data_IF_578897175022
#
_entry.id   IF_578897175022
#
_cell.length_a   1.000
_cell.length_b   1.000
_cell.length_c   1.000
_cell.angle_alpha   90.00
_cell.angle_beta   90.00
_cell.angle_gamma   90.00
#
_symmetry.space_group_name_H-M   'P 1'
#
loop_
_entity.id
_entity.type
_entity.pdbx_description
1 polymer ?
#
# COMPACT_ATOMS: atom_id res chain seq x y z
N UNK A 1 8.80 27.60 -6.90
CA UNK A 1 8.75 27.64 -6.32
C UNK A 1 8.28 27.79 -5.06
N UNK A 2 7.76 28.73 -4.89
CA UNK A 2 6.80 29.18 -3.13
C UNK A 2 6.37 28.11 -3.29
N UNK A 3 5.42 27.53 -4.33
CA UNK A 3 4.36 26.62 -4.09
C UNK A 3 5.00 25.24 -3.20
N UNK A 4 6.14 25.12 -3.34
CA UNK A 4 6.57 23.58 -2.80
C UNK A 4 6.76 24.30 -1.65
N UNK A 5 6.61 25.02 -1.28
CA UNK A 5 7.10 25.74 0.51
C UNK A 5 5.69 25.30 0.97
N UNK A 6 4.98 26.32 0.44
CA UNK A 6 3.83 25.92 0.75
C UNK A 6 2.92 24.87 0.78
N UNK A 7 3.10 23.46 -0.09
CA UNK A 7 2.79 22.35 0.10
C UNK A 7 3.52 21.96 0.98
N UNK A 8 4.64 21.75 1.26
CA UNK A 8 5.08 21.41 2.44
C UNK A 8 4.40 21.43 4.27
N UNK A 9 4.31 22.85 4.23
CA UNK A 9 3.87 23.30 5.21
C UNK A 9 2.08 22.54 5.48
N UNK A 10 1.25 23.08 4.94
CA UNK A 10 0.16 22.29 5.36
C UNK A 10 -0.11 21.36 5.33
N UNK A 11 0.85 20.23 4.59
CA UNK A 11 0.32 18.93 4.05
C UNK A 11 1.13 17.89 4.16
N UNK A 12 1.75 17.71 5.81
CA UNK A 12 2.55 17.31 6.32
C UNK A 12 1.81 15.66 5.93
N UNK A 13 0.07 15.79 6.26
CA UNK A 13 -0.41 14.79 6.36
C UNK A 13 -0.25 14.00 4.60
N UNK A 14 -0.87 15.14 4.20
CA UNK A 14 -0.88 15.00 2.72
C UNK A 14 0.16 14.40 2.21
N UNK A 15 1.00 15.01 2.70
CA UNK A 15 2.74 14.76 2.04
C UNK A 15 3.30 13.54 2.16
N UNK A 16 2.60 12.93 3.48
CA UNK A 16 3.24 11.71 3.90
C UNK A 16 2.69 10.87 2.51
N UNK A 17 1.75 10.79 2.56
CA UNK A 17 1.49 9.42 1.79
C UNK A 17 1.21 9.72 0.55
N UNK A 18 1.78 11.55 0.01
CA UNK A 18 1.68 11.41 -1.39
C UNK A 18 3.16 11.29 -1.67
N UNK A 19 4.04 11.25 -0.94
CA UNK A 19 5.67 10.32 -0.92
C UNK A 19 5.63 9.23 -1.52
N UNK A 20 4.79 8.55 -0.10
CA UNK A 20 4.85 7.02 -0.32
C UNK A 20 4.91 6.63 -1.31
N UNK A 21 3.48 6.99 -1.78
CA UNK A 21 2.52 6.68 -2.88
C UNK A 21 3.77 7.24 -4.19
N UNK A 22 4.68 8.19 -4.43
CA UNK A 22 5.28 8.38 -5.48
C UNK A 22 6.31 7.15 -5.31
N UNK A 23 7.01 7.25 -4.27
CA UNK A 23 7.93 6.00 -3.49
C UNK A 23 7.95 4.78 -4.57
N UNK A 24 6.46 3.85 -3.95
CA UNK A 24 5.93 2.87 -4.21
C UNK A 24 6.06 3.11 -5.93
N UNK A 25 5.80 3.58 -6.26
CA UNK A 25 5.03 3.59 -8.37
C UNK A 25 6.29 3.73 -8.50
N UNK A 26 7.23 4.56 -7.93
CA UNK A 26 8.84 4.52 -8.74
C UNK A 26 9.22 3.13 -8.49
N UNK A 27 9.42 2.37 -7.02
CA UNK A 27 10.19 1.58 -7.28
C UNK A 27 9.58 0.05 -7.84
N UNK A 28 8.14 0.04 -8.46
CA UNK A 28 7.11 -1.12 -8.86
C UNK A 28 6.61 -0.78 -9.64
N UNK A 29 6.27 0.53 -10.64
CA UNK A 29 5.44 0.59 -10.87
C UNK A 29 4.13 0.92 -10.96
N UNK A 30 3.03 0.77 -11.70
CA UNK A 30 1.47 1.01 -11.31
C UNK A 30 0.90 -0.05 -10.59
N UNK A 31 1.66 -1.30 -11.14
CA UNK A 31 1.18 -2.57 -10.44
C UNK A 31 2.20 -3.33 -9.51
N UNK A 32 1.58 -3.79 -8.46
CA UNK A 32 2.40 -4.85 -7.90
C UNK A 32 2.06 -6.39 -8.08
N UNK A 33 3.04 -6.95 -8.50
CA UNK A 33 2.21 -8.63 -7.62
C UNK A 33 3.91 -9.26 -7.56
N UNK A 34 3.33 -10.71 -7.48
CA UNK A 34 4.39 -11.69 -6.99
C UNK A 34 5.09 -11.65 -5.28
N UNK A 35 6.26 -11.57 -5.43
CA UNK A 35 6.91 -11.85 -4.05
C UNK A 35 6.51 -10.21 -3.54
N UNK A 36 6.46 -9.39 -4.29
CA UNK A 36 6.99 -7.97 -3.67
C UNK A 36 5.73 -7.49 -3.00
N UNK A 37 4.50 -8.15 -3.83
CA UNK A 37 3.03 -7.84 -3.30
C UNK A 37 2.60 -8.27 -1.81
N UNK A 38 3.23 -9.53 -1.93
CA UNK A 38 3.36 -10.49 -0.43
C UNK A 38 3.76 -10.01 0.16
N UNK A 39 5.32 -9.87 -0.21
CA UNK A 39 5.80 -8.42 1.46
C UNK A 39 5.19 -7.13 1.28
N UNK A 40 4.99 -6.60 0.69
CA UNK A 40 4.17 -4.73 1.00
C UNK A 40 2.69 -5.94 2.04
N UNK A 41 2.37 -6.72 2.01
CA UNK A 41 1.12 -6.83 2.13
C UNK A 41 0.93 -7.24 3.49
N UNK A 42 2.35 -7.95 3.93
CA UNK A 42 3.26 -8.30 5.02
C UNK A 42 2.61 -9.89 5.86
N UNK A 43 2.42 -10.68 4.23
CA UNK A 43 1.83 -11.64 4.21
C UNK A 43 3.21 -12.92 5.02
N UNK A 44 3.28 -13.82 5.69
CA UNK A 44 4.90 -14.02 6.16
C UNK A 44 4.65 -14.86 4.78
N UNK A 45 4.28 -15.84 4.47
CA UNK A 45 4.60 -16.80 3.49
C UNK A 45 3.44 -16.80 2.39
N UNK A 46 4.35 -17.29 1.20
CA UNK A 46 3.25 -17.28 0.00
C UNK A 46 1.79 -18.21 0.22
N UNK A 47 1.68 -18.88 0.89
CA UNK A 47 0.80 -19.95 1.38
C UNK A 47 -0.03 -18.97 1.80
N UNK A 48 -0.05 -18.03 3.03
CA UNK A 48 -1.00 -17.07 3.97
C UNK A 48 -1.48 -16.39 2.73
N UNK A 49 -0.68 -16.18 2.02
CA UNK A 49 -1.02 -14.86 1.19
C UNK A 49 -1.78 -15.59 -0.02
N UNK A 50 -2.06 -16.37 -0.62
CA UNK A 50 -2.94 -17.21 -1.23
C UNK A 50 -4.14 -17.55 -0.60
N UNK A 51 -3.93 -17.99 0.72
CA UNK A 51 -5.11 -18.17 1.14
C UNK A 51 -6.41 -16.96 1.57
N UNK A 52 -5.58 -15.95 1.72
CA UNK A 52 -6.01 -14.69 2.04
C UNK A 52 -6.93 -13.99 0.66
N UNK A 53 -6.21 -14.25 -0.56
CA UNK A 53 -6.78 -13.61 -1.51
C UNK A 53 -7.83 -14.94 -2.01
N UNK A 54 -7.48 -15.86 -1.49
CA UNK A 54 -9.23 -17.04 -1.96
C UNK A 54 -10.15 -16.69 -1.18
N UNK A 55 -10.09 -16.23 0.18
CA UNK A 55 -10.78 -16.26 1.19
C UNK A 55 -11.64 -14.38 0.67
N UNK A 56 -11.02 -13.94 -0.13
CA UNK A 56 -10.89 -12.23 0.04
C UNK A 56 -10.69 -11.18 1.05
N UNK A 57 -10.01 -11.78 1.57
CA UNK A 57 -9.68 -10.86 2.98
C UNK A 57 -8.51 -10.26 2.74
N UNK A 58 -7.80 -9.82 1.57
CA UNK A 58 -6.83 -8.60 1.87
C UNK A 58 -7.25 -7.56 1.79
N UNK A 59 -6.40 -6.71 1.94
CA UNK A 59 -6.48 -5.26 2.33
C UNK A 59 -6.69 -4.12 1.62
N UNK A 60 -6.23 -4.84 -0.08
CA UNK A 60 -6.21 -3.91 -0.98
C UNK A 60 -7.24 -5.16 -1.95
N UNK A 61 -7.37 -4.94 -3.34
CA UNK A 61 -8.24 -5.80 -4.25
C UNK A 61 -6.69 -6.29 -4.97
N UNK A 62 -7.01 -7.56 -4.94
CA UNK A 62 -6.20 -8.30 -5.90
C UNK A 62 -6.94 -9.14 -7.04
N UNK A 63 -6.35 -9.29 -8.17
CA UNK A 63 -6.47 -9.24 -9.67
C UNK A 63 -6.09 -10.43 -10.17
N UNK A 64 -6.31 -10.87 -11.14
CA UNK A 64 -5.36 -11.46 -12.12
C UNK A 64 -4.94 -10.30 -13.00
N UNK A 65 -4.29 -10.73 -14.33
CA UNK A 65 -3.81 -10.15 -15.12
C UNK A 65 -4.31 -10.98 -16.52
N UNK A 66 -4.57 -10.53 -17.47
CA UNK A 66 -4.67 -11.51 -18.69
C UNK A 66 -3.34 -11.55 -19.15
N UNK A 67 -2.93 -13.01 -19.64
CA UNK A 67 -1.65 -13.21 -20.20
C UNK A 67 -0.42 -13.50 -19.14
N UNK A 68 -0.91 -13.02 -17.59
CA UNK A 68 0.16 -13.43 -16.50
C UNK A 68 0.15 -13.85 -15.52
N UNK A 69 1.29 -14.48 -14.79
CA UNK A 69 0.57 -15.22 -13.75
C UNK A 69 1.01 -14.98 -12.57
N UNK A 70 0.00 -14.99 -11.34
CA UNK A 70 -0.33 -14.52 -10.45
C UNK A 70 -0.89 -13.61 -9.66
N UNK A 71 -0.78 -12.72 -9.22
CA UNK A 71 -1.79 -11.71 -8.56
C UNK A 71 -1.21 -10.69 -8.40
N UNK A 72 -2.16 -9.55 -8.87
CA UNK A 72 -1.47 -7.85 -8.76
C UNK A 72 -2.35 -7.22 -7.99
N UNK A 73 -1.87 -6.31 -7.79
CA UNK A 73 -2.68 -5.00 -7.13
C UNK A 73 -1.99 -3.94 -7.72
N UNK A 74 -3.02 -2.75 -7.33
CA UNK A 74 -2.55 -1.33 -7.82
C UNK A 74 -1.92 -0.64 -7.10
N UNK A 75 -0.80 -0.62 -7.25
CA UNK A 75 0.34 0.33 -6.38
C UNK A 75 -0.20 1.70 -5.51
N UNK A 76 -1.02 2.21 -6.23
CA UNK A 76 -1.40 3.24 -5.24
C UNK A 76 -2.60 3.22 -4.48
N UNK A 77 -3.42 1.85 -4.31
CA UNK A 77 -4.10 1.15 -3.63
C UNK A 77 -3.61 1.19 -2.61
N UNK A 78 -2.09 0.28 -2.42
CA UNK A 78 -1.33 -0.50 -1.66
C UNK A 78 -0.89 0.82 -0.50
N UNK A 79 -0.60 2.15 -1.32
CA UNK A 79 0.00 3.52 -0.45
C UNK A 79 -1.13 3.88 -0.05
N UNK A 80 -2.49 3.93 -0.08
CA UNK A 80 -3.46 4.56 0.64
C UNK A 80 -3.59 3.86 1.67
N UNK A 81 -3.40 2.41 1.70
CA UNK A 81 -3.69 1.53 2.87
C UNK A 81 -2.68 1.11 3.80
N UNK A 82 -1.51 1.40 3.46
CA UNK A 82 -0.35 1.78 4.36
C UNK A 82 -0.29 3.25 4.94
N UNK A 83 -0.89 4.34 4.55
CA UNK A 83 -1.48 5.54 4.82
C UNK A 83 -2.37 5.49 5.82
N UNK A 84 -3.44 4.74 5.32
CA UNK A 84 -4.54 4.53 6.39
C UNK A 84 -4.20 3.56 7.65
N UNK A 85 -3.34 3.03 7.54
CA UNK A 85 -3.03 1.54 8.82
C UNK A 85 -2.14 2.93 9.43
N UNK A 86 -1.02 3.72 9.04
CA UNK A 86 -0.52 4.59 10.13
C UNK A 86 -1.24 5.51 10.85
N UNK A 87 -2.67 5.79 10.20
CA UNK A 87 -3.30 6.88 10.25
C UNK A 87 -4.10 6.04 11.47
N UNK A 88 -4.56 4.82 11.49
CA UNK A 88 -5.47 4.55 12.50
C UNK A 88 -4.42 4.04 14.53
N UNK A 89 -3.10 3.66 13.54
CA UNK A 89 -2.04 3.52 14.48
C UNK A 89 -2.01 4.52 15.49
N UNK A 90 -1.71 6.06 14.29
CA UNK A 90 -1.78 6.96 15.73
C UNK A 90 -2.86 7.24 16.35
N UNK A 91 -3.79 7.23 15.62
CA UNK A 91 -5.38 7.08 16.81
C UNK A 91 -5.23 6.40 17.90
N UNK A 92 -5.59 5.07 17.14
CA UNK A 92 -6.00 4.36 18.08
C UNK A 92 -4.79 3.40 18.62
N UNK A 93 -3.41 4.21 18.95
CA UNK A 93 -2.54 3.18 19.88
C UNK A 93 -3.04 3.04 21.14
N UNK A 94 -3.57 3.87 21.33
CA UNK A 94 -4.19 3.86 22.95
C UNK A 94 -4.80 2.58 22.89
N UNK A 95 -5.33 2.05 21.88
CA UNK A 95 -5.77 0.96 22.52
C UNK A 95 -5.12 -0.43 22.40
N UNK A 96 -3.76 0.08 21.61
CA UNK A 96 -2.96 -0.79 21.41
C UNK A 96 -2.63 -1.35 22.28
N UNK A 97 -2.30 -0.97 22.96
CA UNK A 97 -1.41 -1.37 24.36
C UNK A 97 -1.20 -2.20 23.64
#
# INVERSE_FOLDING_TARGET
MVVSDTSSLGHEKLGYGRALEIDLVERHGLLIGGEELRKLLCYPTVEAFRQAVRRGKTPVPIFPLPHRRGHFAITKEIAAWLTSCREHASQGEAGIG
#
